data_IF_041660817015
#
_entry.id   IF_041660817015
#
_cell.length_a   1.000
_cell.length_b   1.000
_cell.length_c   1.000
_cell.angle_alpha   90.00
_cell.angle_beta   90.00
_cell.angle_gamma   90.00
#
_symmetry.space_group_name_H-M   'P 1'
#
loop_
_entity.id
_entity.type
_entity.pdbx_description
1 polymer ?
#
# COMPACT_ATOMS: atom_id res chain seq x y z
N UNK A 1 15.70 15.26 3.63
CA UNK A 1 14.36 16.45 3.00
C UNK A 1 14.10 16.24 4.29
N UNK A 2 13.11 17.72 4.34
CA UNK A 2 12.39 17.75 5.46
C UNK A 2 10.76 17.60 5.10
N UNK A 3 9.75 16.88 6.12
CA UNK A 3 8.73 16.49 5.91
C UNK A 3 7.82 17.18 6.83
N UNK A 4 6.57 17.22 7.24
CA UNK A 4 5.60 17.50 8.53
C UNK A 4 4.99 16.37 8.32
N UNK A 5 4.87 15.36 9.79
CA UNK A 5 4.29 15.29 10.43
C UNK A 5 2.91 15.38 11.14
N UNK A 6 1.70 15.60 10.74
CA UNK A 6 0.93 15.38 11.03
C UNK A 6 0.03 14.19 12.43
N UNK A 7 -0.05 15.00 13.57
CA UNK A 7 -1.27 13.88 14.71
C UNK A 7 -2.15 14.94 15.64
N UNK A 8 -2.75 14.46 16.19
CA UNK A 8 -3.80 14.58 17.33
C UNK A 8 -3.01 14.58 18.38
N UNK A 9 -3.11 14.86 19.38
CA UNK A 9 -2.45 15.00 20.30
C UNK A 9 -3.76 13.96 21.66
N UNK A 10 -4.69 12.84 20.67
CA UNK A 10 -5.53 12.11 21.69
C UNK A 10 -5.37 11.05 20.81
N UNK A 11 -4.48 10.84 19.57
CA UNK A 11 -4.43 9.23 19.01
C UNK A 11 -3.24 9.89 17.93
N UNK A 12 -1.62 9.81 18.69
CA UNK A 12 -0.66 9.19 17.83
C UNK A 12 -0.87 8.32 17.00
N UNK A 13 -1.36 6.98 17.09
CA UNK A 13 -1.22 6.06 15.90
C UNK A 13 -2.14 6.60 14.14
N UNK A 14 -2.71 7.54 14.36
CA UNK A 14 -3.16 8.36 12.98
C UNK A 14 -2.56 9.38 12.22
N UNK A 15 -1.08 9.32 13.23
CA UNK A 15 -0.49 10.37 12.48
C UNK A 15 -0.04 10.01 11.28
N UNK A 16 -0.05 11.65 10.00
CA UNK A 16 0.38 10.65 8.65
C UNK A 16 1.73 11.96 8.20
N UNK A 17 2.27 11.30 7.09
CA UNK A 17 3.03 12.66 6.88
C UNK A 17 2.63 13.71 5.46
N UNK A 18 2.54 14.99 5.40
CA UNK A 18 2.26 15.93 4.98
C UNK A 18 2.75 17.05 4.48
N UNK A 19 3.00 17.54 3.07
CA UNK A 19 3.98 18.66 2.59
C UNK A 19 3.43 19.89 3.26
N UNK A 20 1.54 20.03 3.58
CA UNK A 20 1.25 21.30 3.86
C UNK A 20 0.39 21.06 5.42
N UNK A 21 0.60 22.36 6.18
CA UNK A 21 0.36 22.87 7.13
C UNK A 21 -1.35 22.36 7.08
N UNK A 22 -2.06 21.35 7.69
CA UNK A 22 -3.04 21.25 7.50
C UNK A 22 -3.59 21.82 9.40
N UNK A 23 -4.92 21.80 9.39
CA UNK A 23 -5.68 22.46 10.71
C UNK A 23 -5.57 21.07 11.81
N UNK A 24 -4.39 21.23 12.84
CA UNK A 24 -4.00 20.29 13.59
C UNK A 24 -2.74 20.54 14.23
N UNK A 25 -1.74 19.58 14.86
CA UNK A 25 -0.61 19.72 15.51
C UNK A 25 0.52 19.25 14.51
N UNK A 26 1.17 20.18 13.99
CA UNK A 26 2.22 19.78 12.60
C UNK A 26 3.83 19.94 13.74
N UNK A 27 4.50 18.61 13.34
CA UNK A 27 5.95 19.06 13.56
C UNK A 27 6.90 18.91 12.77
N UNK A 28 7.97 19.45 12.13
CA UNK A 28 8.76 19.15 10.98
C UNK A 28 9.53 17.95 11.37
N UNK A 29 10.02 17.25 10.40
CA UNK A 29 10.79 15.70 10.60
C UNK A 29 11.77 15.78 9.77
N UNK A 30 12.86 15.05 10.00
CA UNK A 30 13.68 14.93 9.00
C UNK A 30 13.56 13.18 8.55
N UNK A 31 13.52 13.45 6.81
CA UNK A 31 12.96 12.03 6.04
C UNK A 31 14.07 12.12 5.30
N UNK A 32 14.94 10.95 5.30
CA UNK A 32 15.91 10.52 4.53
C UNK A 32 15.64 8.85 3.80
N UNK A 33 16.16 8.98 2.90
CA UNK A 33 15.76 8.06 1.74
C UNK A 33 16.42 6.25 1.97
N UNK A 34 15.90 5.21 2.00
CA UNK A 34 16.59 4.12 2.41
C UNK A 34 18.02 3.82 1.98
N UNK A 35 17.71 3.97 0.53
CA UNK A 35 19.47 3.89 -0.29
C UNK A 35 20.52 5.08 0.33
N UNK A 36 20.14 5.49 0.76
CA UNK A 36 21.28 6.86 1.64
C UNK A 36 21.41 6.13 3.18
N UNK A 37 20.53 5.55 3.90
CA UNK A 37 20.89 5.48 5.20
C UNK A 37 21.08 3.72 5.27
N UNK A 38 20.82 3.36 4.07
CA UNK A 38 21.56 1.51 4.17
C UNK A 38 22.26 1.23 2.86
N UNK A 39 23.30 1.63 2.43
CA UNK A 39 24.25 1.82 1.28
C UNK A 39 24.44 0.66 0.81
N UNK A 40 24.15 -0.74 1.56
CA UNK A 40 25.13 -2.13 1.47
C UNK A 40 23.94 -2.94 1.82
N UNK A 41 22.59 -2.67 2.37
CA UNK A 41 21.94 -3.87 2.12
C UNK A 41 22.32 -5.16 1.03
N UNK A 42 22.81 -6.39 0.92
CA UNK A 42 23.04 -7.30 0.17
C UNK A 42 21.69 -8.34 -0.17
N UNK A 43 21.22 -8.16 0.99
CA UNK A 43 19.91 -9.17 0.71
C UNK A 43 18.70 -8.62 1.43
N UNK A 44 17.66 -8.05 0.45
CA UNK A 44 16.42 -8.00 0.78
C UNK A 44 15.45 -8.71 0.33
N UNK A 45 14.83 -9.31 0.90
CA UNK A 45 13.47 -10.43 0.44
C UNK A 45 12.19 -9.83 0.39
N UNK A 46 11.90 -8.75 1.17
CA UNK A 46 10.40 -8.52 1.45
C UNK A 46 10.59 -6.93 2.49
N UNK A 47 10.14 -6.12 1.61
CA UNK A 47 10.06 -4.73 2.28
C UNK A 47 8.57 -4.53 2.45
N UNK A 48 7.93 -3.76 4.16
CA UNK A 48 6.59 -2.96 4.17
C UNK A 48 6.87 -1.97 4.03
N UNK A 49 5.63 -1.31 3.58
CA UNK A 49 5.76 -0.06 3.43
C UNK A 49 4.16 0.23 4.25
N UNK A 50 4.24 1.00 5.06
CA UNK A 50 3.45 1.37 6.42
C UNK A 50 3.69 2.89 6.61
N UNK A 51 3.36 4.06 5.73
CA UNK A 51 3.53 5.69 6.16
C UNK A 51 2.45 6.20 5.61
N UNK A 52 1.57 6.01 5.62
CA UNK A 52 -0.08 7.04 5.82
C UNK A 52 0.21 8.35 4.98
N UNK A 53 0.49 7.54 3.32
CA UNK A 53 0.03 8.37 2.00
C UNK A 53 1.67 8.77 1.78
N UNK A 54 2.98 8.45 1.81
CA UNK A 54 4.43 8.93 1.82
C UNK A 54 5.01 7.80 0.89
N UNK A 55 3.66 6.84 0.38
CA UNK A 55 4.33 5.28 0.07
C UNK A 55 5.66 5.40 -0.99
N UNK A 56 5.08 6.46 -2.25
CA UNK A 56 5.58 6.29 -3.14
C UNK A 56 6.42 7.27 -3.10
N UNK A 57 7.03 7.92 -2.29
CA UNK A 57 8.46 8.61 -1.68
C UNK A 57 9.01 7.90 -1.23
N UNK A 58 8.97 7.05 -0.64
CA UNK A 58 9.47 5.68 -0.06
C UNK A 58 10.34 5.06 -0.92
N UNK A 59 9.31 4.33 -1.73
CA UNK A 59 9.55 3.62 -3.05
C UNK A 59 10.44 4.13 -3.89
N UNK A 60 10.64 5.65 -3.99
CA UNK A 60 11.72 6.31 -4.94
C UNK A 60 13.07 6.23 -3.95
N UNK A 61 13.13 6.50 -2.71
CA UNK A 61 14.08 6.33 -1.86
C UNK A 61 14.98 5.21 -1.50
N UNK A 62 14.22 4.10 -2.24
CA UNK A 62 14.76 2.36 -2.00
C UNK A 62 14.74 2.27 -3.84
N UNK A 63 14.74 2.61 -4.38
CA UNK A 63 14.58 2.51 -6.02
C UNK A 63 15.91 1.66 -6.11
N UNK A 64 17.62 1.35 -5.51
CA UNK A 64 18.49 1.03 -5.77
C UNK A 64 18.55 -0.09 -5.18
N UNK A 65 18.22 -0.34 -3.86
CA UNK A 65 17.79 -1.55 -2.94
C UNK A 65 16.29 -2.51 -3.78
N UNK A 66 15.50 -1.87 -4.51
CA UNK A 66 14.42 -2.34 -5.09
C UNK A 66 15.23 -3.38 -6.54
N UNK A 67 15.54 -2.63 -7.06
CA UNK A 67 16.22 -2.75 -8.37
C UNK A 67 17.60 -3.80 -8.50
N UNK A 68 18.12 -4.18 -6.90
CA UNK A 68 19.02 -4.60 -6.87
C UNK A 68 18.63 -5.94 -6.79
N UNK A 69 17.58 -6.20 -5.41
CA UNK A 69 16.87 -7.38 -4.86
C UNK A 69 15.74 -7.88 -5.43
N UNK A 70 14.84 -6.87 -6.34
CA UNK A 70 13.53 -7.30 -6.49
C UNK A 70 12.71 -8.21 -5.55
N UNK A 71 12.92 -7.38 -4.27
CA UNK A 71 11.74 -7.89 -3.29
C UNK A 71 10.51 -7.85 -3.04
N UNK A 72 9.58 -9.01 -2.73
CA UNK A 72 8.34 -8.92 -2.25
C UNK A 72 8.08 -7.11 -1.38
N UNK A 73 6.93 -6.45 -1.90
CA UNK A 73 6.66 -5.05 -2.04
C UNK A 73 5.29 -4.84 -1.16
N UNK A 74 5.09 -5.11 0.22
CA UNK A 74 3.77 -4.80 0.47
C UNK A 74 3.30 -3.58 1.01
N UNK A 75 2.56 -2.37 0.86
CA UNK A 75 2.02 -0.92 0.44
C UNK A 75 0.31 -1.21 0.76
N UNK A 76 0.03 -0.01 1.36
CA UNK A 76 -1.34 0.41 1.25
C UNK A 76 -1.24 1.50 -0.08
N UNK A 77 -2.58 1.54 -0.59
CA UNK A 77 -3.04 2.24 -1.64
C UNK A 77 -4.54 2.94 -1.06
N UNK A 78 -4.32 4.15 -1.54
CA UNK A 78 -5.76 4.61 -1.03
C UNK A 78 -6.60 4.95 -2.84
N UNK A 79 -7.82 4.55 -2.87
CA UNK A 79 -8.45 5.26 -3.67
C UNK A 79 -8.59 6.54 -4.10
N UNK A 80 -8.07 7.49 -3.44
CA UNK A 80 -7.91 8.80 -3.78
C UNK A 80 -6.21 9.35 -4.33
N UNK A 81 -5.78 8.05 -4.29
CA UNK A 81 -4.27 7.97 -5.05
C UNK A 81 -4.32 7.52 -5.93
N UNK A 82 -5.45 7.47 -6.73
CA UNK A 82 -5.57 6.88 -8.06
C UNK A 82 -6.20 8.45 -9.08
N UNK A 83 -5.35 8.66 -10.10
CA UNK A 83 -5.39 9.47 -11.32
C UNK A 83 -5.44 8.56 -12.67
N UNK A 84 -6.44 8.81 -13.22
CA UNK A 84 -6.85 8.07 -14.63
C UNK A 84 -6.49 6.79 -14.31
N UNK A 85 -7.10 5.58 -13.27
CA UNK A 85 -6.95 4.40 -13.21
C UNK A 85 -5.38 4.01 -12.56
N UNK A 86 -4.38 4.72 -12.44
CA UNK A 86 -3.12 4.29 -11.75
C UNK A 86 -2.86 5.21 -10.48
N UNK A 87 -1.80 4.78 -9.82
CA UNK A 87 -1.10 5.82 -8.90
C UNK A 87 0.26 5.85 -9.05
N UNK A 88 1.20 6.79 -8.19
CA UNK A 88 2.89 6.81 -9.02
C UNK A 88 3.13 5.93 -8.26
N UNK A 89 2.20 5.42 -7.13
CA UNK A 89 3.26 4.16 -6.98
C UNK A 89 3.28 2.95 -7.37
N UNK A 90 2.04 2.63 -8.41
CA UNK A 90 1.63 1.29 -8.85
C UNK A 90 3.16 1.63 -10.57
N UNK A 91 2.51 3.25 -10.83
CA UNK A 91 3.66 2.99 -11.81
C UNK A 91 5.00 3.26 -12.07
N UNK A 92 5.89 3.71 -10.26
CA UNK A 92 6.93 3.38 -10.08
C UNK A 92 7.21 1.66 -10.35
N UNK A 93 6.34 1.32 -9.77
CA UNK A 93 6.84 -0.63 -9.60
C UNK A 93 6.64 -1.00 -10.49
N UNK A 94 5.43 -0.83 -11.89
CA UNK A 94 5.85 -1.01 -13.41
C UNK A 94 7.70 -1.23 -13.89
N UNK A 95 7.60 0.64 -13.63
CA UNK A 95 8.61 0.89 -14.56
C UNK A 95 10.18 -0.16 -13.68
N UNK A 96 10.22 -0.29 -12.61
CA UNK A 96 10.89 -0.88 -12.00
C UNK A 96 11.02 -2.28 -12.31
N UNK A 97 9.74 -2.86 -13.05
CA UNK A 97 10.02 -4.43 -13.57
C UNK A 97 8.81 -5.28 -12.79
N UNK A 98 8.10 -4.79 -11.96
CA UNK A 98 7.05 -5.82 -11.60
C UNK A 98 5.78 -5.44 -12.16
N UNK A 99 4.80 -6.68 -12.36
CA UNK A 99 4.30 -7.23 -13.23
C UNK A 99 2.88 -8.01 -12.54
N UNK A 100 3.06 -8.45 -11.73
CA UNK A 100 2.24 -9.69 -10.95
C UNK A 100 2.10 -8.66 -9.55
N UNK A 101 0.88 -9.04 -9.12
CA UNK A 101 0.26 -8.00 -7.72
C UNK A 101 -0.52 -9.31 -6.73
N UNK A 102 -0.42 -9.24 -5.41
CA UNK A 102 -1.78 -9.72 -4.82
C UNK A 102 -2.55 -8.48 -3.90
N UNK A 103 -3.69 -8.77 -4.25
CA UNK A 103 -4.47 -7.80 -3.52
C UNK A 103 -5.32 -8.63 -2.31
N UNK A 104 -5.52 -7.93 -1.45
CA UNK A 104 -6.49 -8.83 -0.33
C UNK A 104 -7.85 -8.21 -0.29
N UNK A 105 -9.24 -9.02 -0.42
CA UNK A 105 -10.10 -9.01 -0.42
C UNK A 105 -11.42 -9.13 0.33
N UNK A 106 -11.86 -9.01 1.30
CA UNK A 106 -12.59 -9.12 2.12
C UNK A 106 -14.33 -9.61 0.89
N UNK A 107 -14.58 -10.68 1.86
CA UNK A 107 -15.80 -11.10 1.39
C UNK A 107 -16.90 -11.24 2.72
N UNK A 108 -18.16 -10.87 2.65
CA UNK A 108 -18.85 -10.24 2.08
C UNK A 108 -18.48 -8.70 1.74
N UNK A 109 -18.46 -8.04 0.96
CA UNK A 109 -18.02 -6.29 0.82
C UNK A 109 -19.56 -6.12 0.23
N UNK A 110 -20.22 -5.04 1.16
CA UNK A 110 -21.26 -4.09 1.04
C UNK A 110 -20.92 -2.90 0.65
N UNK A 111 -20.96 -2.40 -0.66
CA UNK A 111 -20.64 -1.00 -0.86
C UNK A 111 -21.83 -0.19 -0.57
N UNK A 112 -22.40 1.02 -0.50
CA UNK A 112 -23.30 2.11 -0.35
C UNK A 112 -23.28 2.81 0.96
N UNK A 113 -24.17 2.68 1.21
CA UNK A 113 -24.87 3.79 2.08
C UNK A 113 -24.74 2.94 3.94
N UNK A 114 -24.20 3.89 4.60
CA UNK A 114 -24.06 2.98 6.12
C UNK A 114 -25.10 2.33 6.57
N UNK A 115 -26.53 2.57 6.53
CA UNK A 115 -28.08 1.73 6.79
C UNK A 115 -27.72 0.35 5.60
N UNK A 116 -27.19 0.56 4.79
CA UNK A 116 -27.11 -0.72 3.78
C UNK A 116 -26.46 -1.60 4.48
N UNK A 117 -25.02 -1.20 4.80
CA UNK A 117 -23.97 -1.61 5.73
C UNK A 117 -24.55 -1.89 6.61
N UNK A 118 -25.27 -1.27 7.83
CA UNK A 118 -25.71 -2.16 8.84
C UNK A 118 -27.11 -3.28 8.66
N UNK A 119 -27.65 -3.51 7.71
CA UNK A 119 -28.46 -4.11 8.02
C UNK A 119 -27.94 -5.57 7.37
N UNK A 120 -27.29 -5.02 6.33
CA UNK A 120 -27.06 -6.37 4.97
C UNK A 120 -25.81 -7.14 5.27
N UNK A 121 -24.91 -6.09 5.88
CA UNK A 121 -23.64 -6.98 6.26
C UNK A 121 -23.69 -8.04 7.25
N UNK A 122 -24.28 -7.73 8.55
CA UNK A 122 -24.34 -9.33 9.13
C UNK A 122 -25.17 -10.31 8.83
N UNK A 123 -26.20 -9.84 7.91
CA UNK A 123 -26.99 -10.93 7.60
C UNK A 123 -25.87 -11.79 6.79
N UNK A 124 -25.47 -11.15 6.26
CA UNK A 124 -23.71 -11.83 4.56
C UNK A 124 -22.65 -12.39 5.58
N UNK A 125 -22.40 -12.02 6.76
CA UNK A 125 -21.54 -12.22 7.32
C UNK A 125 -21.69 -13.68 7.51
N UNK A 126 -23.55 -13.85 8.61
CA UNK A 126 -23.65 -14.98 9.47
C UNK A 126 -24.16 -16.05 8.14
N UNK A 127 -24.63 -15.97 6.71
CA UNK A 127 -24.76 -16.65 5.72
C UNK A 127 -23.56 -17.26 4.82
N UNK A 128 -22.31 -16.59 4.80
CA UNK A 128 -21.21 -16.82 4.05
C UNK A 128 -20.04 -17.11 4.81
N UNK A 129 -20.26 -16.75 6.08
CA UNK A 129 -18.78 -16.19 6.74
C UNK A 129 -18.18 -15.15 6.47
N UNK A 130 -16.86 -14.24 7.11
CA UNK A 130 -16.20 -13.36 6.64
C UNK A 130 -14.65 -14.40 5.98
N UNK A 131 -14.60 -13.91 5.18
CA UNK A 131 -13.72 -14.83 4.38
C UNK A 131 -12.61 -13.25 3.90
N UNK A 132 -11.46 -13.63 3.96
CA UNK A 132 -10.51 -12.88 3.12
C UNK A 132 -9.73 -14.11 2.16
N UNK A 133 -9.86 -12.95 0.95
CA UNK A 133 -9.00 -13.99 -0.43
C UNK A 133 -7.99 -12.84 -1.03
N UNK A 134 -6.91 -13.85 -1.23
CA UNK A 134 -5.97 -13.45 -2.09
C UNK A 134 -6.00 -13.28 -3.31
N UNK A 135 -6.26 -12.21 -4.33
CA UNK A 135 -6.75 -12.78 -5.75
C UNK A 135 -5.07 -11.77 -6.40
N UNK A 136 -4.62 -13.07 -6.73
CA UNK A 136 -3.58 -12.89 -7.63
C UNK A 136 -4.12 -11.72 -9.21
N UNK A 137 -3.80 -10.73 -9.53
CA UNK A 137 -3.58 -9.27 -10.19
C UNK A 137 -2.81 -8.80 -11.01
N UNK A 138 -2.71 -8.93 -12.42
CA UNK A 138 -1.69 -7.79 -13.44
C UNK A 138 -1.96 -6.46 -13.19
N UNK A 139 -3.07 -5.94 -13.02
CA UNK A 139 -3.65 -4.71 -12.81
C UNK A 139 -4.82 -4.18 -11.64
N UNK A 140 -4.03 -3.18 -11.38
CA UNK A 140 -4.56 -2.47 -10.10
C UNK A 140 -5.37 -1.26 -10.54
N UNK A 141 -6.87 -1.94 -10.04
CA UNK A 141 -7.78 -0.67 -10.72
C UNK A 141 -7.83 0.23 -8.84
N UNK A 142 -8.97 0.98 -9.29
CA UNK A 142 -9.15 2.36 -8.63
C UNK A 142 -10.26 1.27 -7.41
N UNK A 143 -9.41 1.43 -6.30
CA UNK A 143 -10.33 0.64 -5.10
C UNK A 143 -9.73 1.46 -3.62
N UNK A 144 -9.79 0.93 -2.62
CA UNK A 144 -9.07 0.89 -1.45
C UNK A 144 -8.29 -0.21 -1.60
N UNK A 145 -7.14 -0.45 -1.01
CA UNK A 145 -6.64 -1.41 -0.31
C UNK A 145 -5.53 -1.29 0.34
N UNK A 146 -6.35 -2.29 1.88
CA UNK A 146 -5.62 -2.40 3.35
C UNK A 146 -3.68 -2.78 2.77
N UNK A 147 -3.71 -3.29 2.08
CA UNK A 147 -2.37 -3.98 1.11
C UNK A 147 -2.40 -4.55 0.22
N UNK A 148 -1.41 -3.96 -1.32
CA UNK A 148 -1.14 -4.32 -2.36
C UNK A 148 0.29 -4.86 -2.11
N UNK A 149 0.16 -6.38 -2.51
CA UNK A 149 1.66 -6.51 -2.64
C UNK A 149 2.26 -7.19 -3.92
N UNK A 150 3.42 -6.61 -4.25
CA UNK A 150 4.07 -6.45 -5.32
C UNK A 150 4.80 -7.57 -5.51
N UNK A 151 4.80 -8.69 -6.71
CA UNK A 151 5.38 -9.78 -6.39
C UNK A 151 6.51 -9.80 -7.62
N UNK A 152 8.08 -10.03 -7.13
CA UNK A 152 8.72 -10.13 -8.58
C UNK A 152 8.58 -11.68 -9.09
N UNK A 153 9.54 -11.63 -10.33
CA UNK A 153 9.04 -12.88 -11.38
C UNK A 153 9.97 -14.09 -10.68
N UNK A 154 10.77 -14.13 -9.55
CA UNK A 154 11.39 -15.12 -8.83
C UNK A 154 10.53 -15.66 -8.15
N UNK A 155 9.34 -15.50 -7.38
CA UNK A 155 8.89 -15.77 -6.37
C UNK A 155 7.94 -16.66 -7.51
N UNK A 156 7.56 -18.22 -7.12
CA UNK A 156 7.10 -19.39 -7.53
C UNK A 156 5.62 -19.13 -7.31
N UNK A 157 4.75 -18.78 -8.26
CA UNK A 157 2.84 -18.85 -7.62
C UNK A 157 2.94 -19.95 -8.27
N UNK A 158 2.54 -21.10 -7.55
CA UNK A 158 1.78 -22.39 -8.01
C UNK A 158 0.61 -21.73 -9.40
N UNK A 159 0.44 -22.07 -10.40
CA UNK A 159 -0.37 -22.78 -11.12
C UNK A 159 -1.54 -21.06 -11.71
N UNK A 160 -0.59 -20.74 -12.56
CA UNK A 160 -2.16 -19.96 -13.07
C UNK A 160 -2.38 -20.55 -14.39
N UNK A 161 -3.63 -20.45 -14.04
CA UNK A 161 -4.59 -21.75 -15.31
C UNK A 161 -4.25 -20.96 -16.80
N UNK A 162 -3.68 -21.94 -17.22
CA UNK A 162 -3.44 -20.84 -18.99
C UNK A 162 -4.90 -20.72 -19.64
#
# INVERSE_FOLDING_TARGET
SSALLSFTNTNKGGSYITEEEKQGETEKIEVKALDKVLPEIEKVGLIKIDVEGYEFKVLQGAEKTIRNNMPIILFEQHEYDFTNSTSPSIEFLKKVGYKKYAVLRKFPRVKGNFFKQLLINPLLVLIFGDQTRIELVRNIVPDFYEFIVALPDWLPLENSPS
#
